data_IF_242064007582
#
_entry.id   IF_242064007582
#
_cell.length_a   1.000
_cell.length_b   1.000
_cell.length_c   1.000
_cell.angle_alpha   90.00
_cell.angle_beta   90.00
_cell.angle_gamma   90.00
#
_symmetry.space_group_name_H-M   'P 1'
#
loop_
_entity.id
_entity.type
_entity.pdbx_description
1 polymer ?
#
# COMPACT_ATOMS: atom_id res chain seq x y z
N UNK A 1 -15.43 8.94 -4.77
CA UNK A 1 -14.74 7.59 -5.39
C UNK A 1 -13.66 7.58 -4.91
N UNK A 2 -13.19 5.81 -5.07
CA UNK A 2 -12.07 5.88 -4.25
C UNK A 2 -10.72 5.50 -4.97
N UNK A 3 -9.96 5.81 -4.20
CA UNK A 3 -8.35 6.20 -4.45
C UNK A 3 -7.67 4.64 -5.58
N UNK A 4 -7.17 5.06 -6.71
CA UNK A 4 -6.88 4.00 -7.52
C UNK A 4 -5.36 3.37 -7.21
N UNK A 5 -4.62 4.25 -6.79
CA UNK A 5 -3.24 4.40 -6.19
C UNK A 5 -2.97 4.42 -4.69
N UNK A 6 -1.92 3.73 -4.72
CA UNK A 6 -1.50 4.15 -3.33
C UNK A 6 -1.47 5.70 -3.09
N UNK A 7 -0.42 6.36 -4.21
CA UNK A 7 -0.03 7.32 -3.85
C UNK A 7 -1.22 8.31 -4.03
N UNK A 8 -2.39 8.00 -4.20
CA UNK A 8 -3.41 8.88 -4.78
C UNK A 8 -4.37 8.72 -3.05
N UNK A 9 -3.99 8.00 -2.93
CA UNK A 9 -4.43 7.10 -1.47
C UNK A 9 -4.22 8.10 -0.46
N UNK A 10 -2.64 7.85 -0.07
CA UNK A 10 -1.81 9.22 0.60
C UNK A 10 -2.31 10.42 0.29
N UNK A 11 -2.50 10.98 -0.60
CA UNK A 11 -2.34 12.50 -1.48
C UNK A 11 -3.32 13.13 -0.92
N UNK A 12 -4.67 11.99 -0.96
CA UNK A 12 -6.33 12.13 -0.16
C UNK A 12 -6.28 12.09 1.50
N UNK A 13 -5.03 12.19 2.06
CA UNK A 13 -5.46 12.05 3.78
C UNK A 13 -5.07 13.30 4.20
N UNK A 14 -5.40 13.41 5.04
CA UNK A 14 -4.56 14.88 6.08
C UNK A 14 -3.49 14.67 6.31
N UNK A 15 -2.53 15.64 6.64
CA UNK A 15 -0.97 15.66 6.71
C UNK A 15 -0.01 14.45 7.85
N UNK A 16 -1.16 14.67 8.81
CA UNK A 16 -0.81 13.75 10.16
C UNK A 16 -0.86 12.83 9.78
N UNK A 17 -2.31 12.04 9.48
CA UNK A 17 -2.42 10.70 8.87
C UNK A 17 -1.51 10.10 7.93
N UNK A 18 -1.53 10.85 6.71
CA UNK A 18 -0.81 10.58 5.34
C UNK A 18 0.98 10.27 6.26
N UNK A 19 1.48 11.52 7.10
CA UNK A 19 2.77 10.92 7.74
C UNK A 19 2.84 9.71 8.56
N UNK A 20 1.57 9.55 9.87
CA UNK A 20 1.59 8.51 10.18
C UNK A 20 1.72 7.21 9.41
N UNK A 21 0.30 6.98 8.08
CA UNK A 21 0.75 6.10 7.32
C UNK A 21 2.40 5.78 6.61
N UNK A 22 2.57 6.37 5.88
CA UNK A 22 4.19 6.36 5.49
C UNK A 22 4.75 6.25 6.03
N UNK A 23 5.37 6.06 7.35
CA UNK A 23 5.89 5.52 8.52
C UNK A 23 5.75 4.42 8.50
N UNK A 24 4.72 3.54 8.69
CA UNK A 24 4.24 2.02 8.89
C UNK A 24 4.75 1.72 7.58
N UNK A 25 4.28 2.47 6.77
CA UNK A 25 4.33 1.85 4.83
C UNK A 25 5.96 1.33 4.91
N UNK A 26 6.48 2.59 4.95
CA UNK A 26 7.80 2.15 4.80
C UNK A 26 8.70 0.95 5.50
N UNK A 27 8.47 0.90 6.72
CA UNK A 27 8.47 -0.47 7.66
C UNK A 27 8.18 -1.51 7.41
N UNK A 28 6.64 -1.72 6.71
CA UNK A 28 6.41 -2.72 5.96
C UNK A 28 7.16 -2.95 4.50
N UNK A 29 7.43 -1.86 3.81
CA UNK A 29 7.85 -2.44 2.38
C UNK A 29 9.57 -2.29 2.37
N UNK A 30 10.02 -2.18 3.53
CA UNK A 30 12.08 -2.87 3.97
C UNK A 30 11.83 -4.22 4.14
N UNK A 31 10.59 -4.57 4.71
CA UNK A 31 10.79 -6.06 6.08
C UNK A 31 9.90 -7.16 4.96
N UNK A 32 8.91 -6.60 3.93
CA UNK A 32 8.23 -7.38 3.35
C UNK A 32 9.05 -8.57 2.59
N UNK A 33 9.14 -10.22 2.32
CA UNK A 33 10.04 -10.68 1.15
C UNK A 33 9.29 -10.44 0.14
N UNK A 34 10.70 -10.65 -0.79
CA UNK A 34 9.96 -10.35 -2.49
C UNK A 34 9.04 -11.24 -3.17
N UNK A 35 8.21 -11.19 -3.48
CA UNK A 35 7.54 -11.44 -4.44
C UNK A 35 6.03 -10.73 -3.66
N UNK A 36 6.34 -9.61 -2.68
CA UNK A 36 4.67 -9.22 -2.66
C UNK A 36 4.77 -8.19 -3.49
N UNK A 37 3.24 -7.90 -3.86
CA UNK A 37 3.39 -6.35 -4.36
C UNK A 37 2.34 -5.45 -3.23
N UNK A 38 2.79 -4.16 -3.91
CA UNK A 38 1.73 -3.31 -3.06
C UNK A 38 0.44 -2.80 -4.05
N UNK A 39 -0.59 -2.65 -3.46
CA UNK A 39 -1.70 -2.07 -3.95
C UNK A 39 -3.03 -1.47 -3.59
N UNK A 40 -4.06 -1.55 -4.05
CA UNK A 40 -5.26 -1.39 -4.00
C UNK A 40 -6.20 -2.26 -3.49
N UNK A 41 -6.36 -2.66 -2.43
CA UNK A 41 -7.15 -3.55 -1.64
C UNK A 41 -8.88 -3.09 -0.92
N UNK A 42 -9.78 -3.43 -1.31
CA UNK A 42 -11.52 -2.68 -0.63
C UNK A 42 -11.16 -1.29 0.06
N UNK A 43 -10.12 -0.53 -0.50
CA UNK A 43 -10.78 0.52 -0.63
C UNK A 43 -9.07 1.29 0.82
N UNK A 44 -8.78 0.45 0.79
CA UNK A 44 -7.38 0.32 1.68
C UNK A 44 -5.68 0.11 0.51
N UNK A 45 -4.74 0.50 1.45
CA UNK A 45 -3.33 -0.19 0.74
C UNK A 45 -3.25 -2.00 1.78
N UNK A 46 -3.28 -2.50 0.63
CA UNK A 46 -2.48 -3.55 1.26
C UNK A 46 -1.55 -4.45 0.44
N UNK A 47 -0.84 -5.78 0.30
CA UNK A 47 0.41 -6.50 -0.30
C UNK A 47 -0.02 -7.41 -0.31
N UNK A 48 -0.33 -8.18 -1.51
CA UNK A 48 -0.58 -9.13 -1.80
C UNK A 48 0.62 -9.79 -2.71
N UNK A 49 0.48 -11.12 -2.77
CA UNK A 49 1.25 -12.17 -3.56
C UNK A 49 0.21 -12.36 -4.91
N UNK A 50 1.46 -11.76 -6.01
CA UNK A 50 0.63 -11.26 -7.78
C UNK A 50 0.17 -12.51 -7.85
N UNK A 51 -1.12 -13.22 -8.61
CA UNK A 51 -1.09 -14.20 -9.44
C UNK A 51 -0.22 -14.47 -10.66
N UNK A 52 0.96 -13.79 -11.09
CA UNK A 52 1.85 -14.14 -11.79
C UNK A 52 2.92 -14.87 -11.27
N UNK A 53 2.99 -15.09 -10.02
CA UNK A 53 3.79 -16.15 -9.63
C UNK A 53 3.10 -17.42 -8.35
N UNK A 54 1.99 -17.24 -9.01
CA UNK A 54 1.13 -18.40 -8.71
C UNK A 54 1.35 -19.03 -10.09
N UNK A 55 1.60 -20.95 -10.00
CA UNK A 55 2.00 -21.99 -10.43
C UNK A 55 0.54 -22.10 -11.52
#
# INVERSE_FOLDING_TARGET
MAASTVAQYLAALPADRRAALSAVRKVINENLPDGYEEGMQFGMIGWYVPLSVYP
#
